data_IF_693353673007
#
_entry.id   IF_693353673007
#
_cell.length_a   1.000
_cell.length_b   1.000
_cell.length_c   1.000
_cell.angle_alpha   90.00
_cell.angle_beta   90.00
_cell.angle_gamma   90.00
#
_symmetry.space_group_name_H-M   'P 1'
#
loop_
_entity.id
_entity.type
_entity.pdbx_description
1 polymer ?
#
# COMPACT_ATOMS: atom_id res chain seq x y z
N UNK A 1 10.90 -9.90 -26.81
CA UNK A 1 10.79 -8.33 -25.31
C UNK A 1 11.80 -7.57 -26.33
N UNK A 2 11.20 -6.32 -26.50
CA UNK A 2 12.16 -5.55 -27.41
C UNK A 2 12.83 -4.22 -26.55
N UNK A 3 12.91 -4.90 -25.37
CA UNK A 3 14.02 -4.05 -24.45
C UNK A 3 12.70 -3.10 -23.86
N UNK A 4 13.56 -1.88 -23.63
CA UNK A 4 13.21 -0.27 -22.80
C UNK A 4 11.80 -0.49 -23.42
N UNK A 5 10.80 0.34 -22.34
CA UNK A 5 9.70 0.92 -23.16
C UNK A 5 9.64 2.46 -22.80
N UNK A 6 10.67 3.41 -23.47
CA UNK A 6 10.57 4.42 -22.91
C UNK A 6 9.63 5.74 -22.99
N UNK A 7 9.62 6.79 -22.87
CA UNK A 7 8.61 7.57 -22.48
C UNK A 7 7.97 8.09 -23.64
N UNK A 8 8.68 8.22 -25.10
CA UNK A 8 7.92 9.10 -25.81
C UNK A 8 8.03 8.06 -26.70
N UNK A 9 7.80 6.80 -26.65
CA UNK A 9 7.31 5.46 -27.64
C UNK A 9 6.09 5.47 -26.62
N UNK A 10 5.85 5.94 -25.01
CA UNK A 10 5.06 5.23 -24.30
C UNK A 10 3.60 6.49 -24.84
N UNK A 11 3.65 7.84 -25.11
CA UNK A 11 2.95 9.33 -25.20
C UNK A 11 2.50 8.93 -27.08
N UNK A 12 3.75 8.32 -27.96
CA UNK A 12 3.27 7.56 -29.11
C UNK A 12 2.12 7.28 -29.50
N UNK A 13 2.18 5.90 -28.21
CA UNK A 13 1.30 4.80 -28.40
C UNK A 13 -0.27 5.48 -27.54
N UNK A 14 -0.29 6.45 -26.49
CA UNK A 14 -1.55 6.97 -25.83
C UNK A 14 -1.84 7.81 -27.08
N UNK A 15 -1.12 9.09 -27.69
CA UNK A 15 -1.67 9.52 -29.01
C UNK A 15 -2.55 8.78 -29.85
N UNK A 16 -1.77 7.66 -30.29
CA UNK A 16 -2.67 7.27 -31.27
C UNK A 16 -3.82 6.24 -30.81
N UNK A 17 -3.68 6.42 -29.46
CA UNK A 17 -5.47 5.38 -28.78
C UNK A 17 -6.13 7.01 -28.39
N UNK A 18 -5.80 8.19 -27.89
CA UNK A 18 -6.75 9.06 -28.06
C UNK A 18 -7.12 9.59 -29.41
N UNK A 19 -6.40 9.62 -30.54
CA UNK A 19 -6.91 9.96 -31.79
C UNK A 19 -8.01 9.26 -31.95
N UNK A 20 -7.80 7.85 -32.61
CA UNK A 20 -8.81 7.33 -32.53
C UNK A 20 -10.03 6.81 -31.86
N UNK A 21 -10.05 7.60 -30.57
CA UNK A 21 -11.16 7.50 -29.51
C UNK A 21 -11.91 8.83 -30.04
N UNK A 22 -11.00 10.15 -30.34
CA UNK A 22 -11.81 11.04 -30.92
C UNK A 22 -12.15 11.12 -32.34
N UNK A 23 -11.46 10.81 -33.13
CA UNK A 23 -12.33 10.40 -34.53
C UNK A 23 -13.54 9.29 -34.33
N UNK A 24 -13.84 9.10 -33.24
CA UNK A 24 -15.12 7.92 -33.03
C UNK A 24 -15.63 8.89 -32.42
N UNK A 25 -15.80 10.03 -32.13
CA UNK A 25 -16.61 11.49 -31.20
C UNK A 25 -16.67 11.16 -29.78
N UNK A 26 -15.79 10.31 -29.35
CA UNK A 26 -15.62 9.61 -27.92
C UNK A 26 -14.53 10.96 -27.25
N UNK A 27 -15.20 11.65 -26.13
CA UNK A 27 -14.16 12.33 -25.30
C UNK A 27 -13.33 11.31 -24.37
N UNK A 28 -11.51 11.91 -24.69
CA UNK A 28 -10.85 10.90 -23.56
C UNK A 28 -10.81 11.57 -22.15
N UNK A 29 -11.42 11.45 -21.19
CA UNK A 29 -11.27 11.89 -19.99
C UNK A 29 -10.42 11.06 -19.25
N UNK A 30 -9.93 9.76 -19.60
CA UNK A 30 -9.59 8.74 -18.73
C UNK A 30 -8.36 8.39 -19.34
N UNK A 31 -7.40 7.76 -18.27
CA UNK A 31 -6.39 7.01 -18.65
C UNK A 31 -6.01 5.67 -17.95
N UNK A 32 -5.27 5.18 -18.18
CA UNK A 32 -5.39 3.60 -17.53
C UNK A 32 -3.83 3.12 -18.13
N UNK A 33 -2.94 2.87 -16.72
CA UNK A 33 -1.25 2.84 -16.74
C UNK A 33 -1.01 1.67 -16.14
N UNK A 34 -0.90 0.61 -17.24
CA UNK A 34 -0.82 -0.58 -16.62
C UNK A 34 0.82 -0.98 -16.60
N UNK A 35 1.28 -1.63 -15.38
CA UNK A 35 2.70 -2.55 -15.47
C UNK A 35 3.09 -3.62 -15.27
N UNK A 36 2.47 -4.43 -16.23
CA UNK A 36 2.54 -6.38 -16.11
C UNK A 36 4.31 -6.74 -15.71
N UNK A 37 4.96 -5.94 -16.01
CA UNK A 37 6.38 -6.58 -16.06
C UNK A 37 7.32 -5.75 -14.90
N UNK A 38 6.56 -4.96 -14.41
CA UNK A 38 7.45 -4.51 -12.90
C UNK A 38 8.56 -3.76 -13.40
N UNK A 39 8.08 -3.00 -14.30
CA UNK A 39 9.15 -2.06 -14.78
C UNK A 39 8.91 -0.73 -14.60
N UNK A 40 8.00 -0.40 -14.21
CA UNK A 40 7.85 1.17 -13.72
C UNK A 40 8.67 1.39 -12.70
N UNK A 41 9.10 2.58 -12.19
CA UNK A 41 9.97 3.71 -11.37
C UNK A 41 9.54 4.69 -11.04
N UNK A 42 9.69 5.05 -9.86
CA UNK A 42 8.77 6.58 -9.79
C UNK A 42 8.88 7.51 -10.34
N UNK A 43 10.36 7.79 -10.91
CA UNK A 43 10.99 8.99 -11.85
C UNK A 43 10.39 8.89 -12.99
N UNK A 44 10.18 7.54 -13.84
CA UNK A 44 9.08 7.15 -14.58
C UNK A 44 7.68 7.53 -14.84
N UNK A 45 6.94 7.34 -13.67
CA UNK A 45 5.60 7.65 -12.95
C UNK A 45 5.62 9.40 -12.81
N UNK A 46 6.05 9.85 -12.38
CA UNK A 46 6.18 11.04 -12.45
C UNK A 46 6.21 12.21 -13.33
N UNK A 47 6.72 11.21 -14.16
CA UNK A 47 7.15 12.05 -15.54
C UNK A 47 6.12 11.86 -16.53
N UNK A 48 5.47 10.29 -16.28
CA UNK A 48 4.65 10.20 -17.33
C UNK A 48 3.05 11.07 -16.88
N UNK A 49 2.70 10.98 -16.06
CA UNK A 49 1.57 11.76 -15.22
C UNK A 49 2.04 13.07 -15.83
N UNK A 50 2.82 13.85 -15.61
CA UNK A 50 2.80 15.61 -15.59
C UNK A 50 2.74 15.69 -17.50
N UNK A 51 3.49 14.38 -18.33
CA UNK A 51 3.27 14.60 -19.85
C UNK A 51 2.10 14.50 -20.12
N UNK A 52 1.04 13.11 -19.54
CA UNK A 52 0.06 12.97 -19.38
C UNK A 52 -1.03 14.38 -19.55
N UNK A 53 -1.21 14.86 -18.23
CA UNK A 53 -1.52 16.11 -17.90
C UNK A 53 -1.51 16.87 -18.62
N UNK A 54 0.06 17.65 -19.14
CA UNK A 54 0.35 18.98 -20.06
C UNK A 54 -0.02 18.83 -21.61
N UNK A 55 -0.58 17.19 -21.94
CA UNK A 55 -0.86 17.01 -23.08
C UNK A 55 -2.26 16.61 -23.66
N UNK A 56 -2.74 16.20 -22.69
CA UNK A 56 -4.39 16.02 -22.50
C UNK A 56 -4.73 16.68 -21.78
N UNK A 57 -4.70 17.99 -21.26
CA UNK A 57 -5.60 18.80 -20.43
C UNK A 57 -7.43 17.88 -19.46
N UNK A 58 -8.01 17.56 -20.62
CA UNK A 58 -8.83 16.68 -20.44
C UNK A 58 -9.10 15.82 -19.86
N UNK A 59 -7.98 14.87 -19.53
CA UNK A 59 -7.80 13.79 -18.38
C UNK A 59 -7.99 13.95 -17.54
N UNK A 60 -8.69 13.62 -16.84
CA UNK A 60 -9.03 13.86 -15.27
C UNK A 60 -9.26 12.75 -14.43
N UNK A 61 -9.59 11.39 -15.29
CA UNK A 61 -9.78 10.30 -14.35
C UNK A 61 -8.02 9.22 -15.22
N UNK A 62 -7.61 9.05 -13.62
CA UNK A 62 -6.46 8.44 -13.86
C UNK A 62 -6.49 6.83 -13.12
N UNK A 63 -6.42 6.12 -14.23
CA UNK A 63 -6.30 4.68 -13.26
C UNK A 63 -4.69 3.72 -13.20
N UNK A 64 -3.74 3.37 -12.42
CA UNK A 64 -3.03 2.81 -11.88
C UNK A 64 -3.09 1.15 -11.81
N UNK A 65 -2.26 0.53 -12.25
CA UNK A 65 -2.53 -1.23 -12.75
C UNK A 65 -1.21 -1.29 -12.36
N UNK A 66 -0.44 -1.50 -11.23
CA UNK A 66 0.73 -1.52 -11.13
C UNK A 66 1.67 -2.74 -10.42
N UNK A 67 2.26 -3.69 -10.46
CA UNK A 67 2.87 -4.88 -10.42
C UNK A 67 4.02 -4.61 -9.57
N UNK A 68 4.37 -5.17 -8.66
CA UNK A 68 5.43 -4.90 -7.37
C UNK A 68 6.76 -6.20 -7.73
N UNK A 69 6.99 -6.51 -8.52
CA UNK A 69 7.87 -7.47 -8.29
C UNK A 69 9.18 -7.15 -7.86
N UNK A 70 9.65 -5.50 -7.90
CA UNK A 70 11.07 -5.00 -6.99
C UNK A 70 10.38 -4.19 -6.34
N UNK A 71 9.48 -3.89 -5.85
CA UNK A 71 9.63 -3.31 -4.68
C UNK A 71 9.15 -1.70 -5.16
N UNK A 72 8.62 -1.38 -5.96
CA UNK A 72 8.61 -0.34 -6.72
C UNK A 72 7.02 0.39 -7.15
N UNK A 73 6.22 -0.45 -7.15
CA UNK A 73 4.95 0.09 -7.55
C UNK A 73 4.27 0.87 -6.31
N UNK A 74 4.27 0.43 -4.99
CA UNK A 74 3.80 1.83 -4.07
C UNK A 74 4.47 3.08 -4.05
N UNK A 75 5.70 2.92 -4.41
CA UNK A 75 6.45 4.20 -4.18
C UNK A 75 6.15 4.70 -5.35
N UNK A 76 5.46 4.26 -6.71
CA UNK A 76 5.28 5.17 -7.95
C UNK A 76 3.86 5.56 -7.71
N UNK A 77 2.82 4.70 -7.06
CA UNK A 77 1.51 5.24 -6.97
C UNK A 77 1.67 5.89 -5.85
N UNK A 78 2.03 6.13 -4.59
CA UNK A 78 2.27 7.54 -3.84
C UNK A 78 2.57 8.71 -4.90
N UNK A 79 3.68 8.76 -5.57
CA UNK A 79 4.19 9.99 -6.52
C UNK A 79 3.61 9.97 -7.42
N UNK A 80 2.83 9.26 -8.12
CA UNK A 80 1.43 9.76 -9.23
C UNK A 80 0.72 10.76 -7.95
N UNK A 81 -0.12 9.95 -6.94
CA UNK A 81 -0.67 10.75 -5.97
C UNK A 81 -0.17 12.11 -5.86
N UNK A 82 0.93 12.34 -5.65
CA UNK A 82 1.47 13.64 -4.85
C UNK A 82 1.35 14.47 -6.62
N UNK A 83 1.25 13.97 -7.80
CA UNK A 83 0.50 14.77 -8.44
C UNK A 83 -0.64 15.22 -9.26
N UNK A 84 -1.29 14.93 -8.31
CA UNK A 84 -2.47 14.94 -8.87
C UNK A 84 -2.91 15.92 -7.76
N UNK A 85 -4.30 17.18 -8.10
CA UNK A 85 -4.72 17.79 -7.41
C UNK A 85 -6.89 17.91 -7.43
N UNK A 86 -7.25 18.56 -6.66
CA UNK A 86 -8.39 18.45 -6.50
C UNK A 86 -10.05 18.19 -7.42
N UNK A 87 -8.71 18.15 -9.02
CA UNK A 87 -9.63 18.01 -9.88
C UNK A 87 -9.86 16.89 -10.58
N UNK A 88 -8.97 16.19 -10.26
CA UNK A 88 -8.12 14.66 -10.65
C UNK A 88 -8.79 13.66 -9.70
N UNK A 89 -9.44 12.21 -10.38
CA UNK A 89 -9.07 11.45 -9.77
C UNK A 89 -8.57 10.41 -10.18
N UNK A 90 -7.98 9.65 -8.63
CA UNK A 90 -6.97 8.09 -8.77
C UNK A 90 -7.60 7.08 -8.56
N UNK A 91 -7.45 6.31 -9.41
CA UNK A 91 -7.86 4.82 -8.85
C UNK A 91 -6.33 3.54 -9.00
N UNK A 92 -6.37 3.56 -7.51
CA UNK A 92 -4.68 2.25 -7.63
C UNK A 92 -5.56 0.76 -7.15
N UNK A 93 -5.04 0.15 -8.25
CA UNK A 93 -5.23 -1.82 -8.24
C UNK A 93 -4.29 -2.18 -7.34
N UNK A 94 -4.82 -2.88 -6.18
CA UNK A 94 -4.14 -3.62 -5.67
C UNK A 94 -4.71 -4.81 -5.22
N UNK A 95 -3.65 -5.76 -4.22
CA UNK A 95 -4.69 -7.14 -3.91
C UNK A 95 -4.37 -7.31 -2.37
N UNK A 96 -5.35 -8.06 -1.70
CA UNK A 96 -5.13 -8.51 -0.34
C UNK A 96 -3.85 -9.11 -0.37
N UNK A 97 -2.99 -9.48 0.99
CA UNK A 97 -1.65 -9.70 0.65
C UNK A 97 -0.49 -9.66 -0.57
N UNK A 98 -0.95 -8.90 -1.11
CA UNK A 98 -0.01 -8.56 -2.54
C UNK A 98 -0.12 -9.84 -3.43
N UNK A 99 -1.37 -10.73 -3.39
CA UNK A 99 -1.70 -11.67 -4.24
C UNK A 99 -1.37 -11.39 -5.65
N UNK A 100 -1.64 -12.14 -6.59
CA UNK A 100 -1.72 -11.94 -8.38
C UNK A 100 -0.06 -12.63 -8.82
N UNK A 101 0.01 -11.75 -10.11
CA UNK A 101 0.95 -12.29 -10.46
C UNK A 101 0.85 -12.20 -12.48
N UNK A 102 1.72 -11.63 -13.59
CA UNK A 102 1.26 -12.34 -14.30
C UNK A 102 2.00 -13.17 -15.41
N UNK A 103 1.24 -14.09 -15.78
CA UNK A 103 1.87 -15.97 -16.70
C UNK A 103 2.31 -14.75 -17.89
N UNK A 104 2.56 -13.51 -18.28
CA UNK A 104 3.02 -13.29 -19.66
C UNK A 104 4.70 -12.74 -19.50
N UNK A 105 4.30 -12.05 -18.37
CA UNK A 105 5.80 -11.26 -17.95
C UNK A 105 7.54 -12.14 -17.51
N UNK A 106 7.34 -13.39 -18.13
CA UNK A 106 8.31 -14.02 -17.77
C UNK A 106 8.54 -14.04 -16.20
N UNK A 107 8.11 -13.56 -14.93
CA UNK A 107 7.98 -13.45 -13.41
C UNK A 107 7.22 -14.31 -12.81
N UNK A 108 5.97 -14.22 -13.55
CA UNK A 108 4.99 -15.01 -13.10
C UNK A 108 4.41 -15.06 -11.92
N UNK A 109 4.66 -15.65 -10.69
CA UNK A 109 3.69 -15.18 -9.39
C UNK A 109 4.57 -14.32 -8.64
N UNK A 110 6.07 -14.06 -9.22
CA UNK A 110 6.95 -13.33 -8.52
C UNK A 110 6.12 -11.93 -8.58
N UNK A 111 5.77 -11.46 -9.62
CA UNK A 111 4.98 -10.31 -10.10
C UNK A 111 4.46 -9.72 -8.88
N UNK A 112 3.37 -9.90 -8.54
CA UNK A 112 2.46 -9.63 -7.85
C UNK A 112 2.01 -8.22 -7.78
N UNK A 113 0.99 -7.69 -6.50
CA UNK A 113 0.38 -6.83 -6.46
C UNK A 113 1.29 -5.80 -5.39
N UNK A 114 0.33 -4.35 -5.41
CA UNK A 114 0.61 -3.65 -4.00
C UNK A 114 -0.25 -4.17 -3.18
N UNK A 115 0.59 -5.00 -1.98
CA UNK A 115 -0.72 -5.54 -0.99
C UNK A 115 -1.67 -4.34 -0.22
N UNK A 116 -3.01 -4.34 -0.65
CA UNK A 116 -3.82 -3.71 -0.25
C UNK A 116 -4.10 -3.42 1.11
N UNK A 117 -3.40 -3.53 2.34
CA UNK A 117 -2.86 -3.07 3.71
C UNK A 117 -1.99 -2.54 3.82
N UNK A 118 -1.24 -2.84 3.15
CA UNK A 118 0.03 -1.99 3.06
C UNK A 118 -0.33 -0.59 2.74
N UNK A 119 -0.77 -0.19 1.17
CA UNK A 119 -1.16 0.32 0.62
C UNK A 119 -2.32 1.22 1.79
N UNK A 120 -2.95 0.70 2.37
CA UNK A 120 -4.28 1.51 3.09
C UNK A 120 -3.52 2.24 4.23
N UNK A 121 -2.47 1.48 4.75
CA UNK A 121 -1.48 2.02 6.02
C UNK A 121 -0.53 2.82 5.59
N UNK A 122 -0.04 3.18 4.70
CA UNK A 122 0.52 4.14 4.15
C UNK A 122 0.08 5.30 3.44
N UNK A 123 -1.71 5.06 2.85
CA UNK A 123 -2.58 6.28 3.25
C UNK A 123 -2.91 6.99 4.12
N UNK A 124 -3.15 6.22 5.09
CA UNK A 124 -3.84 6.61 6.26
C UNK A 124 -2.39 7.44 7.41
N UNK A 125 -1.73 6.88 7.73
CA UNK A 125 -0.19 7.48 7.89
C UNK A 125 0.14 8.68 6.92
N UNK A 126 -0.53 8.92 6.12
CA UNK A 126 -0.30 10.55 5.21
C UNK A 126 -1.61 11.02 5.19
N UNK A 127 -1.85 10.69 5.90
CA UNK A 127 -3.75 11.56 6.21
C UNK A 127 -4.95 11.68 5.05
N UNK A 128 -4.13 10.55 4.11
CA UNK A 128 -5.21 10.12 2.58
C UNK A 128 -6.68 9.17 3.30
N UNK A 129 -7.68 10.09 3.16
CA UNK A 129 -8.66 9.10 3.36
C UNK A 129 -9.06 8.15 2.13
N UNK A 130 -9.20 7.09 2.71
CA UNK A 130 -9.53 5.79 1.99
C UNK A 130 -11.11 5.41 2.09
N UNK A 131 -11.60 5.41 3.26
CA UNK A 131 -12.75 4.49 4.15
C UNK A 131 -12.52 3.00 4.07
N UNK A 132 -11.23 3.02 4.18
CA UNK A 132 -10.87 1.25 4.22
C UNK A 132 -10.78 1.29 5.59
N UNK A 133 -11.32 -0.06 6.38
CA UNK A 133 -10.60 -0.97 8.06
C UNK A 133 -10.01 -1.29 8.05
N UNK A 134 -8.72 -1.06 8.19
CA UNK A 134 -7.68 -1.75 8.16
C UNK A 134 -7.62 -2.81 9.43
N UNK A 135 -8.11 -3.07 10.10
CA UNK A 135 -8.04 -4.08 10.68
C UNK A 135 -8.68 -5.54 9.82
N UNK A 136 -9.98 -5.04 9.31
CA UNK A 136 -10.38 -5.70 8.85
C UNK A 136 -9.73 -6.86 7.17
N UNK A 137 -8.91 -5.26 6.86
CA UNK A 137 -8.20 -5.77 5.82
C UNK A 137 -6.96 -6.96 6.54
N UNK A 138 -6.23 -6.69 7.35
CA UNK A 138 -5.39 -7.16 7.84
C UNK A 138 -6.22 -8.74 8.37
N UNK A 139 -7.21 -8.93 8.91
CA UNK A 139 -7.90 -10.46 9.13
C UNK A 139 -8.27 -10.77 7.48
N UNK A 140 -8.58 -10.08 6.79
CA UNK A 140 -8.80 -10.56 5.14
C UNK A 140 -7.18 -11.10 4.86
N UNK A 141 -6.09 -10.11 5.01
CA UNK A 141 -4.89 -10.80 4.85
C UNK A 141 -4.34 -12.04 5.04
N UNK A 142 -4.58 -12.51 5.99
CA UNK A 142 -4.86 -14.15 7.30
C UNK A 142 -5.47 -14.76 6.73
N UNK A 143 -7.07 -14.60 5.72
CA UNK A 143 -7.79 -15.55 5.64
C UNK A 143 -6.97 -15.87 4.23
N UNK A 144 -6.69 -15.15 3.70
CA UNK A 144 -5.86 -15.14 2.12
C UNK A 144 -4.74 -15.87 1.73
N UNK A 145 -4.43 -16.02 3.14
CA UNK A 145 -2.69 -16.71 3.47
C UNK A 145 -3.34 -18.57 3.49
N UNK A 146 -4.34 -18.93 4.50
CA UNK A 146 -5.09 -19.98 4.88
C UNK A 146 -5.50 -20.26 3.52
N UNK A 147 -6.10 -19.46 2.54
CA UNK A 147 -6.38 -19.92 1.41
C UNK A 147 -5.90 -20.14 0.24
N UNK A 148 -4.63 -19.61 0.07
CA UNK A 148 -3.83 -19.85 -0.96
C UNK A 148 -2.60 -21.20 -0.48
N UNK A 149 -3.17 -21.00 1.04
CA UNK A 149 -1.78 -22.17 1.37
C UNK A 149 -0.57 -21.82 1.80
N UNK A 150 -0.15 -20.65 1.86
CA UNK A 150 1.48 -20.30 1.94
C UNK A 150 0.91 -18.62 2.62
N UNK A 151 2.60 -18.30 2.95
CA UNK A 151 2.53 -16.53 3.42
C UNK A 151 1.78 -15.70 2.24
N UNK A 152 2.04 -14.56 2.78
CA UNK A 152 1.71 -13.56 1.88
C UNK A 152 2.70 -12.57 2.03
N UNK A 153 2.36 -11.11 0.97
CA UNK A 153 4.12 -9.98 1.32
C UNK A 153 3.51 -9.16 1.77
N UNK A 154 2.43 -8.94 2.22
CA UNK A 154 1.75 -7.62 3.15
C UNK A 154 2.65 -7.55 4.64
N UNK A 155 3.57 -6.93 4.75
CA UNK A 155 4.12 -6.09 5.56
C UNK A 155 3.55 -5.49 7.06
N UNK A 156 2.29 -5.24 6.62
CA UNK A 156 1.55 -4.70 7.90
C UNK A 156 0.44 -5.71 8.47
N UNK A 157 -0.07 -7.10 7.61
CA UNK A 157 -0.76 -8.02 8.03
C UNK A 157 0.36 -8.96 8.55
N UNK A 158 2.13 -9.08 8.48
CA UNK A 158 2.76 -9.54 9.36
C UNK A 158 2.92 -8.81 10.62
N UNK A 159 3.71 -7.73 10.55
CA UNK A 159 3.77 -6.83 11.67
C UNK A 159 3.00 -6.26 12.00
N UNK A 160 1.68 -5.82 12.12
CA UNK A 160 0.95 -4.74 12.60
C UNK A 160 0.88 -3.55 11.70
N UNK A 161 -0.16 -2.57 12.17
CA UNK A 161 0.28 -0.97 12.01
C UNK A 161 0.80 -0.58 12.72
N UNK A 162 1.19 0.59 12.29
CA UNK A 162 2.15 1.39 13.15
C UNK A 162 1.56 1.65 14.38
N UNK A 163 2.28 1.32 15.63
CA UNK A 163 1.42 2.11 16.58
C UNK A 163 1.11 3.31 17.22
N UNK A 164 -0.41 3.60 17.59
CA UNK A 164 -0.93 4.77 18.06
C UNK A 164 -1.85 5.20 19.39
N UNK A 165 -2.17 6.38 19.55
CA UNK A 165 -3.28 5.83 20.78
C UNK A 165 -2.73 5.18 21.89
N UNK A 166 -3.90 4.53 22.06
CA UNK A 166 -3.73 3.08 22.84
C UNK A 166 -3.15 1.88 22.89
N UNK A 167 -2.94 2.06 21.59
CA UNK A 167 -2.77 0.46 20.90
C UNK A 167 -0.43 0.36 20.63
N UNK A 168 -0.41 0.96 21.70
CA UNK A 168 1.24 1.21 21.62
C UNK A 168 1.78 0.08 22.64
N UNK A 169 3.07 -0.12 21.71
CA UNK A 169 3.52 -1.51 23.17
C UNK A 169 3.33 -1.42 24.26
N UNK A 170 3.80 -3.05 24.72
CA UNK A 170 4.19 -2.65 26.41
C UNK A 170 5.75 -2.34 26.56
N UNK A 171 5.30 -1.80 27.86
CA UNK A 171 7.15 -1.59 27.93
C UNK A 171 8.37 -2.48 28.34
N UNK A 172 7.17 -3.66 28.97
CA UNK A 172 8.00 -4.95 29.33
C UNK A 172 7.76 -5.95 28.54
N UNK A 173 7.77 -6.02 27.11
CA UNK A 173 6.90 -7.06 26.50
C UNK A 173 8.33 -7.64 26.33
N UNK A 174 8.11 -9.15 25.93
CA UNK A 174 9.80 -10.19 25.96
C UNK A 174 9.71 -10.09 24.35
N UNK A 175 10.94 -10.84 24.34
CA UNK A 175 11.50 -10.56 22.93
C UNK A 175 10.36 -11.47 22.18
N UNK A 176 10.33 -11.01 21.20
CA UNK A 176 9.32 -11.28 20.00
C UNK A 176 10.34 -11.57 18.64
N UNK A 177 10.65 -12.55 18.47
CA UNK A 177 11.33 -13.37 17.39
C UNK A 177 10.66 -14.03 15.99
N UNK A 178 9.73 -14.25 16.35
CA UNK A 178 9.00 -15.01 15.29
C UNK A 178 7.53 -14.38 14.61
N UNK A 179 7.06 -14.41 13.03
CA UNK A 179 6.40 -14.02 12.77
C UNK A 179 4.73 -14.69 13.91
N UNK A 180 4.80 -15.43 14.29
CA UNK A 180 3.69 -15.58 15.06
C UNK A 180 3.66 -14.83 16.65
N UNK A 181 4.55 -14.89 17.21
CA UNK A 181 4.48 -14.34 18.48
C UNK A 181 4.48 -12.58 18.15
N UNK A 182 4.86 -11.95 16.44
CA UNK A 182 4.33 -10.62 16.35
C UNK A 182 3.37 -10.73 15.89
N UNK A 183 2.07 -11.44 15.91
CA UNK A 183 0.79 -11.46 15.97
C UNK A 183 -0.10 -10.80 17.52
N UNK A 184 1.16 -10.20 18.14
CA UNK A 184 0.19 -10.11 19.34
C UNK A 184 -0.54 -9.15 19.06
N UNK A 185 -0.88 -8.14 18.45
CA UNK A 185 -1.59 -7.18 18.02
C UNK A 185 -3.04 -7.51 17.65
N UNK A 186 -2.43 -8.38 16.99
CA UNK A 186 -4.16 -9.36 16.88
C UNK A 186 -4.66 -10.30 17.58
N UNK A 187 -3.85 -10.98 18.38
CA UNK A 187 -4.53 -11.96 19.29
C UNK A 187 -3.81 -12.22 20.16
N UNK A 188 -3.02 -10.61 21.00
CA UNK A 188 -3.04 -10.24 22.09
C UNK A 188 -2.01 -11.39 22.23
N UNK A 189 -1.53 -10.91 23.71
CA UNK A 189 -0.24 -11.25 24.48
C UNK A 189 0.09 -12.14 24.82
N UNK A 190 -1.05 -13.32 24.86
CA UNK A 190 -0.57 -15.03 24.72
C UNK A 190 0.31 -15.45 24.14
N UNK A 191 0.58 -15.33 23.08
CA UNK A 191 1.23 -15.28 21.25
C UNK A 191 2.72 -15.68 21.79
N UNK A 192 3.13 -14.68 22.88
CA UNK A 192 4.37 -14.76 23.30
C UNK A 192 4.37 -15.59 24.84
N UNK A 193 3.54 -16.05 25.28
CA UNK A 193 3.37 -16.14 26.53
C UNK A 193 4.47 -17.77 27.03
N UNK A 194 5.52 -17.25 27.61
CA UNK A 194 7.02 -17.99 27.84
C UNK A 194 7.98 -17.90 27.06
N UNK A 195 7.81 -16.47 26.29
CA UNK A 195 8.51 -16.08 25.89
C UNK A 195 9.90 -15.41 26.73
N UNK A 196 11.44 -15.28 26.35
CA UNK A 196 12.45 -14.59 26.72
C UNK A 196 12.33 -13.63 27.42
N UNK A 197 12.15 -12.89 28.38
CA UNK A 197 11.92 -11.55 28.81
C UNK A 197 13.76 -11.22 29.18
N UNK A 198 13.89 -9.46 28.31
CA UNK A 198 15.33 -9.31 29.17
C UNK A 198 15.09 -8.25 30.57
N UNK A 199 13.60 -8.52 30.63
CA UNK A 199 13.23 -7.90 32.29
C UNK A 199 13.04 -8.51 32.95
N UNK A 200 13.89 -8.34 34.42
CA UNK A 200 12.88 -8.92 35.73
C UNK A 200 12.20 -8.88 36.51
N UNK A 201 11.80 -7.29 36.54
CA UNK A 201 10.65 -7.06 37.01
C UNK A 201 10.17 -6.19 35.90
N UNK A 202 8.42 -5.33 36.20
CA UNK A 202 8.10 -4.38 35.08
C UNK A 202 8.59 -3.53 35.06
N UNK A 203 8.36 -2.89 33.58
CA UNK A 203 8.98 -1.45 33.19
C UNK A 203 8.40 -0.58 33.64
N UNK A 204 8.59 0.23 34.50
CA UNK A 204 8.19 1.95 35.22
C UNK A 204 8.76 3.19 34.37
N UNK A 205 7.86 3.69 34.27
CA UNK A 205 8.69 5.02 33.46
C UNK A 205 7.72 6.53 33.50
N UNK A 206 7.95 7.25 34.40
CA UNK A 206 7.57 8.32 34.33
C UNK A 206 6.79 9.21 32.86
N UNK A 207 7.77 9.11 32.45
CA UNK A 207 7.09 9.61 30.63
C UNK A 207 6.10 8.82 30.11
N UNK A 208 6.23 7.33 30.48
CA UNK A 208 4.78 6.01 29.88
C UNK A 208 3.49 6.62 30.56
N UNK A 209 3.28 6.79 31.74
CA UNK A 209 2.45 7.16 32.86
C UNK A 209 2.30 8.64 32.15
N UNK A 210 2.54 9.92 31.56
CA UNK A 210 2.45 11.01 31.22
C UNK A 210 2.04 10.82 29.70
N UNK A 211 2.65 9.86 28.95
CA UNK A 211 1.48 9.70 27.89
C UNK A 211 0.52 8.75 28.04
N UNK A 212 -0.06 7.73 29.03
CA UNK A 212 -0.73 7.40 28.85
C UNK A 212 -2.11 8.22 29.49
N UNK A 213 -1.77 9.14 30.66
CA UNK A 213 -2.55 10.18 30.84
C UNK A 213 -3.17 11.39 29.92
N UNK A 214 -1.96 11.47 29.07
CA UNK A 214 -2.75 12.32 27.62
C UNK A 214 -3.85 11.20 26.45
N UNK A 215 -3.11 10.41 26.36
CA UNK A 215 -4.18 9.33 25.38
C UNK A 215 -5.67 8.96 25.97
N UNK A 216 -5.70 8.63 27.38
CA UNK A 216 -7.35 8.82 28.40
C UNK A 216 -8.08 10.15 27.79
N UNK A 217 -7.27 11.05 28.34
CA UNK A 217 -7.95 12.25 27.98
C UNK A 217 -8.78 12.53 26.76
N UNK A 218 -8.05 12.22 25.92
CA UNK A 218 -8.16 12.86 23.80
C UNK A 218 -9.40 11.51 23.92
N UNK A 219 -9.10 10.04 24.86
CA UNK A 219 -10.58 9.19 24.55
C UNK A 219 -11.64 9.60 24.74
N UNK A 220 -11.78 10.48 26.06
CA UNK A 220 -12.93 10.93 26.86
C UNK A 220 -13.09 12.08 25.56
N UNK A 221 -12.32 12.98 25.31
CA UNK A 221 -13.00 14.29 25.05
C UNK A 221 -13.73 13.69 23.34
N UNK A 222 -13.09 12.51 23.05
CA UNK A 222 -13.53 11.96 21.71
C UNK A 222 -15.44 10.99 21.58
N UNK A 223 -15.33 10.51 23.17
CA UNK A 223 -16.67 9.99 23.31
C UNK A 223 -18.16 10.73 23.59
#
# INVERSE_FOLDING_TARGET
WLGEFDEDERLRLLQLQHDAWTAAGIPVTRIHIGDPMSWNTPAAMRSTVRRVRATWPDVHDYHLHLHDARGMAMLSAYVAIEEFDERDTVQIDTAIGGMGGCPYCGNGRATRMIPTEDFAHLLEAEGIETGLDLAALIEAGKIAEEVVGHELWSKVTAAGPRPHGSDVYAMDMPFVETFEEAQHFRLGASVYEGALSPWREPVTSPARDEFDARVRAQEEESA
#
